data_IF_877566275480
#
_entry.id   IF_877566275480
#
_cell.length_a   1.000
_cell.length_b   1.000
_cell.length_c   1.000
_cell.angle_alpha   90.00
_cell.angle_beta   90.00
_cell.angle_gamma   90.00
#
_symmetry.space_group_name_H-M   'P 1'
#
loop_
_entity.id
_entity.type
_entity.pdbx_description
1 polymer ?
#
# COMPACT_ATOMS: atom_id res chain seq x y z
N UNK A 1 2.85 7.89 -4.98
CA UNK A 1 2.11 6.30 -4.97
C UNK A 1 1.23 6.34 -3.33
N UNK A 2 1.76 6.54 -2.36
CA UNK A 2 1.54 6.02 -1.04
C UNK A 2 -0.43 7.10 -1.07
N UNK A 3 0.05 7.95 -1.27
CA UNK A 3 -1.26 9.11 -1.26
C UNK A 3 -2.55 8.02 -2.40
N UNK A 4 -2.15 8.06 -3.47
CA UNK A 4 -3.07 7.25 -4.23
C UNK A 4 -3.49 5.87 -3.70
N UNK A 5 -2.89 5.33 -3.00
CA UNK A 5 -3.20 4.35 -2.03
C UNK A 5 -4.09 4.12 -1.11
N UNK A 6 -4.01 5.17 -0.27
CA UNK A 6 -4.23 6.22 0.59
C UNK A 6 -5.82 6.46 0.38
N UNK A 7 -5.50 7.20 -0.64
CA UNK A 7 -7.12 8.20 -1.28
C UNK A 7 -8.39 6.69 -1.35
N UNK A 8 -8.30 5.72 -1.80
CA UNK A 8 -8.90 4.82 -1.21
C UNK A 8 -9.23 3.90 -0.73
N UNK A 9 -8.54 3.76 0.13
CA UNK A 9 -8.52 3.29 1.68
C UNK A 9 -9.08 4.56 2.63
N UNK A 10 -9.07 5.39 2.19
CA UNK A 10 -9.64 6.65 2.69
C UNK A 10 -11.61 6.66 2.50
N UNK A 11 -11.65 6.40 0.76
CA UNK A 11 -13.20 6.10 0.95
C UNK A 11 -13.93 5.10 1.68
N UNK A 12 -12.82 4.17 1.14
CA UNK A 12 -13.67 2.55 1.93
C UNK A 12 -13.85 3.17 3.51
N UNK A 13 -12.85 3.58 4.33
CA UNK A 13 -13.24 4.04 5.46
C UNK A 13 -14.53 4.68 5.92
N UNK A 14 -14.34 5.87 5.08
CA UNK A 14 -15.73 6.81 4.93
C UNK A 14 -17.12 5.57 4.45
N UNK A 15 -17.05 5.27 3.75
CA UNK A 15 -17.99 4.49 3.10
C UNK A 15 -18.65 3.50 4.72
N UNK A 16 -18.02 2.98 5.16
CA UNK A 16 -18.29 1.84 6.40
C UNK A 16 -18.71 3.19 7.25
N UNK A 17 -17.68 4.28 7.59
CA UNK A 17 -18.64 5.05 8.75
C UNK A 17 -19.95 5.35 7.73
N UNK A 18 -20.60 6.07 7.14
CA UNK A 18 -21.74 6.27 6.75
C UNK A 18 -22.77 5.27 6.88
N UNK A 19 -22.07 3.66 6.48
CA UNK A 19 -22.94 2.22 6.83
C UNK A 19 -23.13 2.10 8.47
N UNK A 20 -22.49 3.24 9.41
CA UNK A 20 -22.49 2.58 11.03
C UNK A 20 -21.58 2.14 11.16
N UNK A 21 -20.82 1.07 10.42
CA UNK A 21 -19.87 0.13 11.10
C UNK A 21 -18.45 1.50 12.03
N UNK A 22 -18.01 0.71 12.96
CA UNK A 22 -17.09 1.49 13.87
C UNK A 22 -16.01 0.69 14.09
N UNK A 23 -15.70 -0.73 13.29
CA UNK A 23 -14.78 -1.47 13.08
C UNK A 23 -14.32 -1.73 11.62
N UNK A 24 -13.09 -2.07 10.71
CA UNK A 24 -13.08 -2.64 9.52
C UNK A 24 -11.88 -3.71 9.59
N UNK A 25 -11.60 -4.55 9.58
CA UNK A 25 -10.74 -5.28 9.19
C UNK A 25 -9.83 -5.25 7.85
N UNK A 26 -8.78 -4.95 7.98
CA UNK A 26 -7.94 -5.45 6.82
C UNK A 26 -6.96 -6.34 6.51
N UNK A 27 -6.98 -6.30 5.21
CA UNK A 27 -5.51 -8.07 4.85
C UNK A 27 -4.04 -7.09 5.00
N UNK A 28 -3.79 -5.75 5.80
CA UNK A 28 -2.31 -5.43 5.28
C UNK A 28 -1.50 -5.63 6.01
N UNK A 29 0.05 -5.98 5.77
CA UNK A 29 0.73 -7.14 6.31
C UNK A 29 1.09 -8.28 5.70
N UNK A 30 -0.27 -8.94 4.73
CA UNK A 30 -0.06 -10.08 4.42
C UNK A 30 0.94 -10.30 2.93
N UNK A 31 1.00 -9.25 2.36
CA UNK A 31 2.04 -8.97 1.44
C UNK A 31 3.44 -9.06 2.01
N UNK A 32 3.88 -8.09 2.35
CA UNK A 32 5.06 -8.24 3.25
C UNK A 32 5.46 -9.44 3.91
N UNK A 33 4.48 -9.90 4.83
CA UNK A 33 4.90 -11.43 5.72
C UNK A 33 4.87 -12.21 4.78
N UNK A 34 3.80 -12.85 4.29
CA UNK A 34 4.17 -14.01 3.28
C UNK A 34 4.54 -14.10 1.74
N UNK A 35 5.11 -12.50 1.59
CA UNK A 35 6.24 -13.10 0.13
C UNK A 35 4.91 -13.02 -0.96
N UNK A 36 4.49 -11.86 -0.77
CA UNK A 36 3.02 -11.24 -1.75
C UNK A 36 3.60 -10.88 -2.81
N UNK A 37 4.40 -10.01 -3.13
CA UNK A 37 4.96 -9.65 -4.01
C UNK A 37 5.94 -9.90 -5.18
N UNK A 38 5.44 -9.88 -6.16
CA UNK A 38 6.01 -10.71 -7.45
C UNK A 38 7.94 -10.98 -6.96
N UNK A 39 8.77 -9.75 -6.62
CA UNK A 39 9.68 -10.01 -6.41
C UNK A 39 10.59 -10.69 -5.46
N UNK A 40 9.41 -10.88 -4.97
CA UNK A 40 9.98 -11.85 -3.86
C UNK A 40 10.46 -13.49 -4.16
N UNK A 41 9.85 -13.74 -5.12
CA UNK A 41 9.79 -15.35 -5.75
C UNK A 41 11.63 -15.31 -6.42
N UNK A 42 12.18 -14.30 -7.15
CA UNK A 42 13.68 -14.25 -7.52
C UNK A 42 14.54 -13.29 -6.07
N UNK A 43 13.82 -13.69 -4.95
CA UNK A 43 15.10 -13.20 -3.81
C UNK A 43 15.77 -14.65 -3.19
N UNK A 44 16.87 -14.88 -3.39
CA UNK A 44 17.60 -16.26 -2.87
C UNK A 44 16.74 -16.05 -1.25
N UNK A 45 16.78 -17.16 -0.12
CA UNK A 45 16.16 -17.58 0.98
C UNK A 45 16.76 -16.77 2.10
N UNK A 46 18.00 -16.56 2.05
CA UNK A 46 18.60 -15.75 3.29
C UNK A 46 18.39 -14.26 2.73
N UNK A 47 18.20 -13.70 1.71
CA UNK A 47 17.84 -12.20 1.37
C UNK A 47 16.47 -12.30 1.60
N UNK A 48 15.64 -13.09 1.46
CA UNK A 48 13.98 -13.06 1.54
C UNK A 48 14.04 -12.92 2.90
N UNK A 49 14.65 -14.00 3.92
CA UNK A 49 14.47 -13.96 5.36
C UNK A 49 14.74 -12.13 5.87
N UNK A 50 15.57 -11.71 5.23
CA UNK A 50 16.66 -10.71 5.90
C UNK A 50 15.76 -9.43 5.68
N UNK A 51 15.05 -9.43 4.36
CA UNK A 51 14.19 -8.48 3.96
C UNK A 51 12.85 -8.70 5.05
N UNK A 52 12.22 -9.50 5.04
CA UNK A 52 10.97 -10.14 5.72
C UNK A 52 11.14 -9.60 7.31
N UNK A 53 12.06 -9.73 7.80
CA UNK A 53 12.25 -9.34 8.89
C UNK A 53 12.71 -8.02 9.38
N UNK A 54 13.23 -7.46 8.21
CA UNK A 54 13.71 -6.16 8.14
C UNK A 54 12.06 -5.15 7.91
N UNK A 55 11.30 -5.46 7.20
CA UNK A 55 9.76 -4.83 6.69
C UNK A 55 9.27 -5.45 8.00
N UNK A 56 8.85 -6.23 8.53
CA UNK A 56 7.98 -6.60 9.27
C UNK A 56 8.64 -5.60 10.72
N UNK A 57 9.43 -4.98 10.91
CA UNK A 57 9.66 -3.93 12.08
C UNK A 57 9.45 -2.58 11.87
N UNK A 58 9.71 -2.16 10.06
CA UNK A 58 9.27 -0.96 9.43
C UNK A 58 8.09 -0.42 9.29
N UNK A 59 6.98 -2.10 8.63
CA UNK A 59 6.05 -1.90 7.55
C UNK A 59 4.88 -0.59 8.61
N UNK A 60 4.18 0.27 7.86
CA UNK A 60 3.39 1.04 8.40
C UNK A 60 2.08 1.40 6.82
N UNK A 61 0.78 1.25 7.54
CA UNK A 61 -0.08 1.22 6.86
C UNK A 61 -0.98 2.60 6.70
N UNK A 62 -1.63 3.19 6.05
CA UNK A 62 -2.08 4.69 6.02
C UNK A 62 -3.97 4.33 6.60
N UNK A 63 -3.99 3.16 7.08
CA UNK A 63 -5.82 2.64 6.99
C UNK A 63 -5.60 3.05 8.45
N UNK A 64 -4.77 2.98 9.31
CA UNK A 64 -4.80 3.30 10.77
C UNK A 64 -4.75 4.42 11.33
N UNK A 65 -4.16 5.33 10.60
CA UNK A 65 -4.22 6.97 11.02
C UNK A 65 -5.35 7.42 10.22
N UNK A 66 -6.13 7.45 9.03
CA UNK A 66 -6.78 7.40 8.65
C UNK A 66 -8.50 6.93 9.30
N UNK A 67 -8.25 5.63 9.78
CA UNK A 67 -9.46 5.20 10.39
C UNK A 67 -9.63 6.04 11.60
N UNK A 68 -8.63 6.12 12.66
CA UNK A 68 -8.77 7.07 13.80
C UNK A 68 -9.03 8.37 13.85
N UNK A 69 -8.60 9.14 12.35
CA UNK A 69 -8.97 10.45 12.06
C UNK A 69 -10.91 10.35 11.85
N UNK A 70 -11.39 9.64 11.40
CA UNK A 70 -12.45 9.14 11.21
C UNK A 70 -13.61 8.81 12.05
N UNK A 71 -12.55 8.50 13.22
CA UNK A 71 -13.69 8.05 14.78
C UNK A 71 -13.55 6.35 14.26
N UNK A 72 -12.99 5.84 13.54
CA UNK A 72 -13.24 4.30 13.29
C UNK A 72 -12.19 3.29 13.88
N UNK A 73 -11.47 2.20 14.08
CA UNK A 73 -10.87 1.11 14.46
C UNK A 73 -10.85 0.39 12.75
N UNK A 74 -9.31 0.32 12.91
CA UNK A 74 -8.67 -1.04 12.00
C UNK A 74 -7.85 -2.15 12.41
N UNK A 75 -8.48 -3.73 11.97
CA UNK A 75 -7.62 -4.55 12.61
C UNK A 75 -7.33 -5.06 11.35
N UNK A 76 -5.71 -5.45 11.59
CA UNK A 76 -5.07 -6.28 10.20
C UNK A 76 -4.74 -7.26 11.20
N UNK A 77 -5.44 -8.48 10.68
CA UNK A 77 -4.76 -9.82 11.71
C UNK A 77 -3.48 -10.53 11.48
N UNK A 78 -3.03 -10.16 10.53
CA UNK A 78 -1.69 -10.31 10.10
C UNK A 78 -0.44 -9.62 10.72
N UNK A 79 -1.10 -8.41 11.40
CA UNK A 79 -0.27 -7.47 12.31
C UNK A 79 -0.60 -8.14 13.84
N UNK A 80 -0.94 -9.52 13.91
CA UNK A 80 -1.06 -10.20 15.28
C UNK A 80 0.46 -10.91 15.48
N UNK A 81 0.59 -10.63 16.84
CA UNK A 81 2.31 -10.82 16.87
C UNK A 81 2.54 -12.44 16.57
N UNK A 82 2.01 -13.07 17.19
CA UNK A 82 1.63 -14.65 16.75
C UNK A 82 1.43 -15.00 15.37
N UNK A 83 0.78 -14.36 14.42
CA UNK A 83 0.95 -14.82 12.74
C UNK A 83 1.85 -14.04 12.55
N UNK A 84 2.87 -12.53 12.92
CA UNK A 84 3.89 -11.95 12.71
C UNK A 84 5.08 -13.49 12.85
N UNK A 85 5.41 -13.91 14.27
CA UNK A 85 6.22 -14.79 14.52
C UNK A 85 6.35 -15.94 13.67
N UNK A 86 4.79 -16.69 13.85
CA UNK A 86 4.59 -17.64 12.51
C UNK A 86 4.91 -17.21 11.21
N UNK A 87 4.29 -16.32 10.40
CA UNK A 87 5.46 -16.10 9.56
C UNK A 87 6.73 -16.14 9.11
N UNK A 88 7.46 -15.21 10.34
CA UNK A 88 8.57 -15.02 9.87
C UNK A 88 9.60 -16.38 10.35
N UNK A 89 9.05 -17.46 10.65
CA UNK A 89 9.57 -19.11 10.76
C UNK A 89 9.40 -19.83 9.62
N UNK A 90 8.82 -18.89 9.00
CA UNK A 90 8.64 -19.76 7.54
C UNK A 90 9.99 -19.69 6.59
N UNK A 91 10.13 -20.86 5.58
CA UNK A 91 11.21 -20.64 4.49
C UNK A 91 10.70 -20.07 3.71
N UNK A 92 11.35 -20.17 2.36
CA UNK A 92 10.80 -20.30 0.85
C UNK A 92 9.81 -20.94 0.68
N UNK A 93 10.25 -22.18 0.83
CA UNK A 93 9.46 -22.88 -0.19
C UNK A 93 7.95 -22.87 0.46
N UNK A 94 7.49 -22.45 1.48
CA UNK A 94 6.16 -22.33 2.39
C UNK A 94 5.46 -21.30 1.75
N UNK A 95 5.96 -20.36 1.46
CA UNK A 95 5.88 -18.76 0.94
C UNK A 95 6.12 -18.55 -0.55
N UNK A 96 5.85 -19.37 -0.84
CA UNK A 96 6.30 -19.29 -2.70
C UNK A 96 6.36 -20.48 -3.43
N UNK A 97 5.79 -20.30 -4.30
CA UNK A 97 5.74 -21.60 -5.58
C UNK A 97 4.28 -21.87 -6.08
N UNK A 98 4.11 -23.02 -6.95
CA UNK A 98 3.23 -23.32 -7.69
C UNK A 98 2.38 -23.80 -7.19
N UNK A 99 1.17 -23.75 -8.17
CA UNK A 99 0.07 -24.22 -7.47
C UNK A 99 -0.56 -25.53 -6.61
N UNK A 100 -0.92 -25.84 -5.94
CA UNK A 100 -0.96 -27.21 -5.19
C UNK A 100 -2.79 -27.32 -5.01
N UNK A 101 -3.49 -28.82 -5.35
CA UNK A 101 -2.52 -29.92 -5.51
C UNK A 101 -2.20 -29.99 -6.99
N UNK A 102 -2.64 -29.67 -7.71
CA UNK A 102 -2.82 -29.33 -9.73
C UNK A 102 -1.45 -28.06 -10.03
N UNK A 103 -0.40 -28.60 -10.16
CA UNK A 103 0.49 -27.33 -10.92
C UNK A 103 -0.06 -26.68 -11.90
N UNK A 104 0.14 -25.41 -12.46
CA UNK A 104 0.23 -24.78 -13.48
C UNK A 104 1.17 -24.13 -14.01
N UNK A 105 2.25 -24.47 -13.94
CA UNK A 105 3.15 -23.92 -14.06
C UNK A 105 3.88 -22.69 -13.69
N UNK A 106 2.74 -21.72 -12.87
CA UNK A 106 3.02 -20.48 -12.26
C UNK A 106 3.67 -20.37 -11.24
N UNK A 107 4.12 -19.70 -10.31
CA UNK A 107 4.73 -19.42 -9.23
C UNK A 107 3.87 -18.14 -8.68
N UNK A 108 3.65 -18.23 -7.53
CA UNK A 108 2.88 -17.78 -6.49
C UNK A 108 3.19 -17.49 -5.05
N UNK A 109 3.15 -16.07 -4.71
CA UNK A 109 3.46 -16.01 -3.36
C UNK A 109 2.40 -15.95 -2.61
N UNK A 110 2.40 -16.32 -0.87
CA UNK A 110 1.45 -16.59 -0.45
C UNK A 110 1.07 -17.84 -0.01
N UNK A 111 1.97 -18.75 -0.72
CA UNK A 111 1.53 -19.89 -1.07
C UNK A 111 0.54 -20.76 0.16
N UNK A 112 1.27 -21.01 1.48
CA UNK A 112 1.04 -20.89 2.85
C UNK A 112 -0.75 -20.90 3.21
N UNK A 113 -0.74 -19.34 2.80
CA UNK A 113 -2.07 -18.78 3.11
C UNK A 113 -3.07 -19.18 1.83
N UNK A 114 -2.68 -19.62 0.31
CA UNK A 114 -3.54 -19.87 -0.50
C UNK A 114 -3.93 -21.76 -0.15
N UNK A 115 -2.93 -22.66 0.64
CA UNK A 115 -3.51 -23.58 0.74
C UNK A 115 -3.96 -23.47 1.99
N UNK A 116 -3.92 -22.95 3.25
CA UNK A 116 -4.87 -22.53 4.44
C UNK A 116 -6.35 -22.48 4.21
N UNK A 117 -6.54 -21.82 2.83
CA UNK A 117 -8.26 -21.09 2.25
C UNK A 117 -8.45 -21.58 2.12
N UNK A 118 -8.58 -23.42 0.76
CA UNK A 118 -8.73 -23.52 0.00
C UNK A 118 -10.24 -23.02 0.06
N UNK A 119 -11.07 -22.66 0.46
CA UNK A 119 -12.75 -22.39 0.07
C UNK A 119 -12.47 -20.58 -0.47
N UNK A 120 -11.76 -19.98 -0.32
CA UNK A 120 -11.66 -18.58 -0.48
C UNK A 120 -11.90 -18.40 -2.01
N UNK A 121 -12.42 -18.00 -3.09
CA UNK A 121 -12.41 -17.68 -3.78
C UNK A 121 -11.67 -17.23 -4.72
N UNK A 122 -10.78 -16.71 -4.15
CA UNK A 122 -9.55 -15.46 -4.81
C UNK A 122 -8.47 -16.37 -4.33
N UNK A 123 -8.45 -17.94 -4.06
CA UNK A 123 -7.03 -18.40 -3.41
C UNK A 123 -5.73 -18.27 -4.54
N UNK A 124 -6.55 -18.33 -5.65
CA UNK A 124 -5.38 -18.62 -6.96
C UNK A 124 -5.17 -17.41 -7.56
N UNK A 125 -5.85 -16.16 -7.72
CA UNK A 125 -5.95 -15.14 -8.03
C UNK A 125 -4.73 -14.34 -7.93
N UNK A 126 -4.20 -13.14 -9.00
CA UNK A 126 -3.20 -12.62 -9.32
C UNK A 126 -2.73 -11.50 -8.63
N UNK A 127 -1.72 -11.12 -7.51
CA UNK A 127 -1.86 -9.59 -7.00
C UNK A 127 -2.32 -8.57 -7.89
N UNK A 128 -3.29 -7.47 -7.47
CA UNK A 128 -3.30 -6.26 -7.84
C UNK A 128 -3.18 -5.44 -7.00
N UNK A 129 -2.00 -4.35 -7.15
CA UNK A 129 -1.95 -3.34 -6.26
C UNK A 129 -3.25 -2.58 -5.84
N UNK A 130 -3.38 -1.87 -5.01
CA UNK A 130 -4.85 -1.15 -4.66
C UNK A 130 -4.71 -0.05 -6.11
N UNK A 131 -3.83 0.54 -6.10
CA UNK A 131 -4.03 1.68 -7.58
C UNK A 131 -4.09 1.18 -8.14
N UNK A 132 -4.01 -0.01 -8.90
CA UNK A 132 -4.53 -0.41 -9.74
C UNK A 132 -5.75 -0.97 -9.99
N UNK A 133 -6.36 -2.36 -9.16
CA UNK A 133 -7.39 -2.90 -8.61
C UNK A 133 -8.69 -1.46 -9.15
N UNK A 134 -8.17 -0.50 -7.71
CA UNK A 134 -8.95 0.47 -7.97
C UNK A 134 -9.16 1.36 -8.86
N UNK A 135 -8.73 1.32 -10.33
CA UNK A 135 -8.26 2.29 -11.50
C UNK A 135 -7.67 3.92 -11.03
N UNK A 136 -7.25 3.78 -10.37
CA UNK A 136 -6.59 5.35 -9.45
C UNK A 136 -5.68 5.12 -10.49
N UNK A 137 -4.54 4.05 -10.80
CA UNK A 137 -3.33 4.72 -11.97
C UNK A 137 -3.71 4.99 -13.31
N UNK A 138 -5.37 5.35 -13.67
CA UNK A 138 -5.91 6.37 -14.89
C UNK A 138 -5.39 7.87 -14.42
N UNK A 139 -5.48 7.72 -13.28
CA UNK A 139 -5.43 9.64 -12.85
C UNK A 139 -3.98 10.05 -13.56
N UNK A 140 -3.02 9.11 -13.44
CA UNK A 140 -1.67 9.49 -14.49
C UNK A 140 -1.72 10.04 -15.59
N UNK A 141 -2.77 9.02 -16.40
CA UNK A 141 -2.84 9.84 -17.82
C UNK A 141 -4.24 10.83 -17.99
N UNK A 142 -4.83 11.05 -16.95
CA UNK A 142 -5.67 12.68 -17.07
C UNK A 142 -5.96 13.25 -16.00
N UNK A 143 -6.21 13.37 -14.57
CA UNK A 143 -6.16 14.73 -13.71
C UNK A 143 -4.71 15.15 -13.55
N UNK A 144 -3.14 14.23 -13.50
CA UNK A 144 -2.27 14.67 -13.50
C UNK A 144 -1.03 14.51 -14.68
N UNK A 145 -2.16 14.46 -15.88
CA UNK A 145 -1.87 14.74 -17.27
C UNK A 145 -0.81 16.03 -17.53
N UNK A 146 -0.28 15.90 -18.45
CA UNK A 146 0.49 17.42 -19.12
C UNK A 146 -0.41 18.95 -19.56
N UNK A 147 -1.59 18.24 -19.82
CA UNK A 147 -3.00 19.06 -20.35
C UNK A 147 -3.16 20.03 -19.08
N UNK A 148 -3.63 19.29 -18.05
CA UNK A 148 -4.34 19.59 -16.84
C UNK A 148 -3.35 20.30 -15.60
N UNK A 149 -2.23 19.69 -15.93
CA UNK A 149 -1.05 20.60 -14.49
C UNK A 149 -0.13 21.14 -15.75
N UNK A 150 -0.25 22.06 -16.21
CA UNK A 150 0.39 23.30 -17.04
C UNK A 150 1.43 23.99 -15.86
N UNK A 151 2.32 24.13 -17.08
CA UNK A 151 3.75 25.53 -16.30
C UNK A 151 4.61 24.53 -15.26
N UNK A 152 4.68 23.08 -15.31
CA UNK A 152 5.25 22.28 -14.17
C UNK A 152 6.78 22.81 -13.88
N UNK A 153 7.55 23.03 -14.65
CA UNK A 153 8.93 23.31 -14.78
C UNK A 153 8.92 24.62 -13.75
N UNK A 154 8.11 25.75 -14.39
CA UNK A 154 8.14 27.01 -13.89
C UNK A 154 7.46 26.57 -12.32
N UNK A 155 6.44 26.24 -12.28
CA UNK A 155 5.62 26.04 -10.72
C UNK A 155 7.37 25.17 -9.71
N UNK A 156 7.69 23.97 -10.43
CA UNK A 156 8.53 23.57 -9.54
C UNK A 156 9.85 24.29 -9.26
N UNK A 157 10.05 25.20 -9.78
CA UNK A 157 11.30 26.03 -9.47
C UNK A 157 10.75 27.22 -8.94
N UNK A 158 9.66 27.45 -8.69
CA UNK A 158 9.18 28.45 -7.84
C UNK A 158 8.82 27.75 -6.49
N UNK A 159 8.34 26.79 -6.32
CA UNK A 159 8.22 25.74 -4.83
C UNK A 159 9.74 25.47 -4.06
N UNK A 160 10.35 25.39 -5.26
CA UNK A 160 12.08 24.63 -4.75
C UNK A 160 12.62 26.02 -4.22
N UNK A 161 12.36 27.35 -4.45
CA UNK A 161 12.60 28.14 -4.37
C UNK A 161 12.45 28.68 -3.01
N UNK A 162 10.98 28.42 -2.61
CA UNK A 162 10.20 28.76 -1.67
C UNK A 162 10.22 28.52 -0.23
N UNK A 163 10.20 26.65 -0.53
CA UNK A 163 10.00 25.64 0.57
C UNK A 163 11.46 24.96 0.14
N UNK A 164 12.40 24.67 -0.96
CA UNK A 164 13.36 23.50 -0.74
C UNK A 164 13.38 22.64 -1.07
N UNK A 165 11.99 22.45 -1.39
CA UNK A 165 10.99 20.89 -1.91
C UNK A 165 11.00 20.59 -3.60
N UNK A 166 12.35 19.25 -3.60
CA UNK A 166 12.02 18.69 -5.30
C UNK A 166 11.00 18.04 -5.54
N UNK A 167 10.72 18.63 -6.39
CA UNK A 167 9.25 17.70 -7.17
C UNK A 167 9.88 16.92 -8.03
N UNK A 168 9.14 15.93 -8.30
CA UNK A 168 9.43 14.93 -8.91
C UNK A 168 8.70 14.69 -10.21
N UNK A 169 7.21 14.96 -10.45
CA UNK A 169 5.95 14.88 -11.37
C UNK A 169 5.25 15.43 -11.48
N UNK A 170 4.24 15.76 -12.20
CA UNK A 170 3.10 16.54 -12.03
C UNK A 170 2.13 16.31 -10.92
N UNK A 171 2.05 14.80 -10.31
CA UNK A 171 1.07 13.93 -9.59
C UNK A 171 2.27 14.71 -8.19
N UNK A 172 3.10 14.42 -8.23
CA UNK A 172 3.71 15.10 -6.67
C UNK A 172 3.68 16.29 -6.64
N UNK A 173 3.46 17.37 -8.04
CA UNK A 173 3.42 18.73 -7.89
C UNK A 173 1.93 19.57 -6.87
N UNK A 174 0.76 18.57 -7.65
CA UNK A 174 -0.52 18.60 -7.37
C UNK A 174 -0.86 17.97 -6.08
N UNK A 175 0.14 17.50 -5.79
CA UNK A 175 0.07 16.86 -3.89
C UNK A 175 0.55 17.88 -2.92
N UNK A 176 1.65 18.22 -3.75
CA UNK A 176 2.53 19.06 -2.27
C UNK A 176 1.83 20.60 -2.66
N UNK A 177 0.76 21.29 -3.76
CA UNK A 177 -0.08 22.59 -4.03
C UNK A 177 -0.50 22.10 -2.94
N UNK A 178 -1.78 21.07 -2.49
CA UNK A 178 -2.70 20.70 -1.79
C UNK A 178 -2.40 20.68 -0.21
N UNK A 179 -1.45 19.96 -0.19
CA UNK A 179 -0.55 19.95 1.14
C UNK A 179 -0.67 21.13 1.73
N UNK A 180 0.51 22.32 1.36
CA UNK A 180 0.63 23.65 1.35
C UNK A 180 -1.14 24.61 1.08
N UNK A 181 -2.11 24.04 0.52
CA UNK A 181 -3.29 24.79 0.59
C UNK A 181 -3.77 24.40 2.06
N UNK A 182 -3.60 23.06 2.63
CA UNK A 182 -4.06 22.62 3.82
C UNK A 182 -4.12 23.27 4.78
N UNK A 183 -2.31 23.27 5.19
CA UNK A 183 -1.16 24.75 5.59
C UNK A 183 -1.62 25.75 5.51
N UNK A 184 -2.70 26.22 4.99
CA UNK A 184 -2.21 28.20 4.91
C UNK A 184 -1.75 29.16 4.19
N UNK A 185 -0.78 27.98 3.04
CA UNK A 185 0.35 28.06 2.03
C UNK A 185 1.49 27.98 2.59
N UNK A 186 2.15 27.61 3.86
CA UNK A 186 3.08 27.84 5.13
C UNK A 186 3.14 26.07 5.04
N UNK A 187 4.75 25.95 5.09
CA UNK A 187 5.12 24.62 5.81
C UNK A 187 5.53 25.13 7.41
N UNK A 188 5.51 25.79 7.72
CA UNK A 188 5.70 26.39 9.10
C UNK A 188 3.91 26.10 10.10
N UNK A 189 2.95 25.80 8.91
CA UNK A 189 1.67 25.60 10.02
C UNK A 189 1.91 24.30 9.49
N UNK A 190 2.61 23.22 9.68
CA UNK A 190 2.49 21.57 9.04
C UNK A 190 3.00 21.76 10.91
N UNK A 191 1.48 20.85 11.43
CA UNK A 191 2.34 20.16 13.03
C UNK A 191 3.59 19.33 13.00
N UNK A 192 4.32 19.71 13.70
CA UNK A 192 5.51 18.45 13.94
C UNK A 192 5.53 17.39 14.56
#
# INVERSE_FOLDING_TARGET
MELRNAIVIYHSLLRAKELGYQCVVTGDAADELFAGYSFYASMPEDRLQLYRHHIARIMRFSAQPLAAALGLTVRSPFLDPRVVEFALSLGKHALVGDKTPVPNGKTYGKLVLRQAFPEAFSQWRDKEPIEQGAGTSQLRLGYFGDANVRDFHSRQRQLYQQHHVVLRDHEHLVYFEHFLAAFGGSLDAVPK
#
